data_IF_266205729947
#
_entry.id   IF_266205729947
#
_cell.length_a   1.000
_cell.length_b   1.000
_cell.length_c   1.000
_cell.angle_alpha   90.00
_cell.angle_beta   90.00
_cell.angle_gamma   90.00
#
_symmetry.space_group_name_H-M   'P 1'
#
loop_
_entity.id
_entity.type
_entity.pdbx_description
1 polymer ?
#
# COMPACT_ATOMS: atom_id res chain seq x y z
N UNK A 1 -45.04 -26.54 38.19
CA UNK A 1 -45.04 -25.05 37.15
C UNK A 1 -43.95 -25.39 36.49
N UNK A 2 -44.23 -25.82 35.28
CA UNK A 2 -43.55 -25.89 34.41
C UNK A 2 -42.47 -24.92 33.88
N UNK A 3 -41.09 -25.61 33.44
CA UNK A 3 -40.01 -24.73 33.22
C UNK A 3 -39.52 -24.86 32.12
N UNK A 4 -39.00 -23.37 31.61
CA UNK A 4 -38.66 -23.10 30.25
C UNK A 4 -36.96 -22.74 30.35
N UNK A 5 -36.34 -23.13 29.13
CA UNK A 5 -34.89 -22.58 29.44
C UNK A 5 -34.65 -22.50 27.42
N UNK A 6 -33.78 -21.37 28.13
CA UNK A 6 -33.35 -20.89 26.66
C UNK A 6 -31.73 -21.05 26.60
N UNK A 7 -30.77 -21.91 26.04
CA UNK A 7 -29.81 -22.36 25.91
C UNK A 7 -29.21 -22.99 27.28
N UNK A 8 -30.12 -23.41 28.13
CA UNK A 8 -29.45 -23.89 29.27
C UNK A 8 -29.90 -22.83 30.18
N UNK A 9 -30.57 -22.13 30.16
CA UNK A 9 -30.62 -20.39 31.76
C UNK A 9 -32.44 -20.57 31.07
N UNK A 10 -32.81 -21.06 32.61
CA UNK A 10 -34.01 -20.46 33.07
C UNK A 10 -34.39 -19.31 32.79
N UNK A 11 -36.16 -19.07 32.11
CA UNK A 11 -36.70 -18.12 31.67
C UNK A 11 -38.47 -17.74 32.59
N UNK A 12 -38.30 -16.82 32.90
CA UNK A 12 -39.67 -16.58 33.56
C UNK A 12 -40.36 -16.10 32.44
N UNK A 13 -41.65 -17.47 32.88
CA UNK A 13 -42.89 -16.71 31.76
C UNK A 13 -43.75 -15.98 32.59
N UNK A 14 -44.14 -15.16 31.95
CA UNK A 14 -45.16 -13.96 32.35
C UNK A 14 -47.05 -14.62 32.46
N UNK A 15 -47.87 -13.88 32.87
CA UNK A 15 -49.37 -14.65 33.35
C UNK A 15 -50.04 -15.71 31.87
N UNK A 16 -49.44 -15.58 30.72
CA UNK A 16 -49.86 -15.77 29.81
C UNK A 16 -49.43 -16.95 29.36
N UNK A 17 -48.25 -17.24 30.29
CA UNK A 17 -47.02 -18.77 29.48
C UNK A 17 -46.26 -18.62 28.70
N UNK A 18 -46.09 -16.96 28.18
CA UNK A 18 -45.27 -16.61 27.29
C UNK A 18 -43.91 -15.95 27.85
N UNK A 19 -43.09 -15.69 26.91
CA UNK A 19 -41.56 -15.02 27.26
C UNK A 19 -41.07 -14.30 26.07
N UNK A 20 -40.09 -13.49 26.13
CA UNK A 20 -39.50 -12.87 24.99
C UNK A 20 -38.33 -13.50 24.88
N UNK A 21 -37.86 -13.66 23.64
CA UNK A 21 -36.48 -14.02 24.02
C UNK A 21 -35.65 -12.95 23.62
N UNK A 22 -34.74 -13.19 24.37
CA UNK A 22 -33.86 -11.51 24.14
C UNK A 22 -32.93 -12.04 22.77
N UNK A 23 -32.91 -10.90 22.24
CA UNK A 23 -32.25 -10.93 20.59
C UNK A 23 -30.43 -11.08 20.43
N UNK A 24 -31.00 -11.88 20.77
CA UNK A 24 -29.18 -12.91 20.06
C UNK A 24 -29.24 -13.80 19.24
N UNK A 25 -27.97 -13.28 18.18
CA UNK A 25 -27.99 -13.55 17.27
C UNK A 25 -27.76 -15.50 16.95
N UNK A 26 -27.96 -16.09 16.29
CA UNK A 26 -28.12 -17.34 15.85
C UNK A 26 -28.89 -18.45 16.57
N UNK A 27 -28.71 -19.68 16.64
CA UNK A 27 -30.01 -20.38 16.95
C UNK A 27 -29.60 -20.33 18.51
N UNK A 28 -31.18 -21.08 19.18
CA UNK A 28 -31.86 -20.24 20.23
C UNK A 28 -32.35 -21.76 20.68
N UNK A 29 -31.69 -22.81 21.57
CA UNK A 29 -32.33 -23.95 21.66
C UNK A 29 -33.09 -24.04 22.75
N UNK A 30 -34.37 -24.14 22.69
CA UNK A 30 -35.70 -23.93 23.72
C UNK A 30 -36.38 -25.29 24.40
N UNK A 31 -36.15 -25.56 26.31
CA UNK A 31 -36.18 -26.99 26.56
C UNK A 31 -37.33 -26.55 27.55
N UNK A 32 -38.50 -27.14 27.13
CA UNK A 32 -39.71 -27.29 28.46
C UNK A 32 -39.97 -28.60 29.05
N UNK A 33 -39.61 -27.94 30.17
CA UNK A 33 -39.80 -29.35 31.50
C UNK A 33 -41.13 -29.28 31.87
N UNK A 34 -42.26 -29.92 31.84
CA UNK A 34 -43.32 -30.92 32.64
C UNK A 34 -42.95 -30.93 34.04
N UNK A 35 -44.20 -30.68 34.81
CA UNK A 35 -44.10 -31.35 36.17
C UNK A 35 -43.59 -32.71 36.94
N UNK A 36 -43.67 -33.42 35.33
CA UNK A 36 -43.52 -34.92 35.68
C UNK A 36 -42.02 -35.31 35.12
N UNK A 37 -41.34 -34.47 34.61
CA UNK A 37 -39.92 -34.58 33.85
C UNK A 37 -39.88 -34.87 32.64
N UNK A 38 -41.33 -34.89 32.07
CA UNK A 38 -41.14 -34.61 30.86
C UNK A 38 -40.38 -33.41 29.80
N UNK A 39 -39.63 -33.64 28.90
CA UNK A 39 -38.79 -32.70 27.83
C UNK A 39 -39.60 -32.35 26.40
N UNK A 40 -39.56 -31.27 26.06
CA UNK A 40 -39.61 -30.93 24.89
C UNK A 40 -39.29 -29.73 24.54
N UNK A 41 -38.24 -30.24 22.84
CA UNK A 41 -37.08 -29.08 22.65
C UNK A 41 -37.55 -28.42 21.61
N UNK A 42 -36.99 -27.24 21.24
CA UNK A 42 -37.06 -26.64 20.02
C UNK A 42 -35.94 -25.62 19.76
N UNK A 43 -35.53 -25.23 18.45
CA UNK A 43 -34.44 -24.89 18.11
C UNK A 43 -34.98 -23.50 16.73
N UNK A 44 -34.69 -22.39 17.49
CA UNK A 44 -35.28 -21.13 16.97
C UNK A 44 -34.12 -20.33 16.70
N UNK A 45 -33.83 -20.17 15.10
CA UNK A 45 -32.72 -19.26 14.52
C UNK A 45 -33.65 -17.87 14.50
N UNK A 46 -33.02 -17.31 15.62
CA UNK A 46 -32.94 -15.71 15.53
C UNK A 46 -32.33 -15.13 14.83
N UNK A 47 -33.27 -14.38 13.56
CA UNK A 47 -32.51 -13.67 12.83
C UNK A 47 -32.57 -11.81 13.80
N UNK A 48 -31.40 -11.39 14.40
CA UNK A 48 -31.31 -10.37 15.14
C UNK A 48 -32.21 -8.86 14.42
N UNK A 49 -32.52 -9.16 13.44
CA UNK A 49 -33.06 -7.73 12.94
C UNK A 49 -32.42 -6.46 12.69
N UNK A 50 -31.37 -6.23 13.54
CA UNK A 50 -30.53 -5.25 13.30
C UNK A 50 -30.48 -4.52 12.37
N UNK A 51 -31.07 -3.28 12.65
CA UNK A 51 -30.71 -1.97 11.37
C UNK A 51 -30.10 -0.99 11.87
N UNK A 52 -28.36 -1.37 11.12
CA UNK A 52 -27.32 -0.61 11.56
C UNK A 52 -27.30 0.86 10.66
N UNK A 53 -26.79 1.71 11.65
CA UNK A 53 -26.32 3.42 10.69
C UNK A 53 -24.96 3.29 10.53
N UNK A 54 -24.79 4.62 9.82
CA UNK A 54 -23.70 4.99 9.01
C UNK A 54 -22.42 4.05 9.63
N UNK A 55 -21.20 3.89 9.25
CA UNK A 55 -20.23 3.32 9.41
C UNK A 55 -19.40 5.05 9.63
N UNK A 56 -18.75 4.24 11.39
CA UNK A 56 -18.22 5.84 12.47
C UNK A 56 -16.07 4.69 12.26
N UNK A 57 -15.40 5.61 11.47
CA UNK A 57 -14.28 5.37 11.93
C UNK A 57 -13.87 4.76 13.15
N UNK A 58 -12.82 4.14 13.35
CA UNK A 58 -12.10 3.97 15.14
C UNK A 58 -11.04 4.44 15.24
N UNK A 59 -10.38 5.28 14.19
CA UNK A 59 -9.26 5.80 13.92
C UNK A 59 -7.93 4.68 14.11
N UNK A 60 -8.35 3.29 14.68
CA UNK A 60 -7.01 2.14 14.35
C UNK A 60 -6.78 1.23 12.65
N UNK A 61 -7.72 1.74 12.03
CA UNK A 61 -7.77 1.14 10.55
C UNK A 61 -8.80 0.33 10.79
N UNK A 62 -10.09 0.11 11.49
CA UNK A 62 -11.31 0.16 11.06
C UNK A 62 -11.77 0.85 11.29
N UNK A 63 -13.50 0.35 11.32
CA UNK A 63 -14.61 0.89 11.15
C UNK A 63 -15.66 -0.27 12.10
N UNK A 64 -16.21 0.99 12.57
CA UNK A 64 -17.92 -0.02 13.13
C UNK A 64 -19.15 1.13 13.13
N UNK A 65 -20.58 0.05 13.37
CA UNK A 65 -21.51 0.72 13.06
C UNK A 65 -22.08 0.18 13.92
N UNK A 66 -23.45 0.92 14.61
CA UNK A 66 -24.24 0.49 15.41
C UNK A 66 -25.37 0.33 15.17
N UNK A 67 -26.32 -0.70 15.96
CA UNK A 67 -27.61 -0.98 16.31
C UNK A 67 -28.56 0.29 16.17
N UNK A 68 -29.81 0.58 15.21
CA UNK A 68 -30.09 1.56 15.56
C UNK A 68 -31.80 1.31 16.05
N UNK A 69 -32.14 0.10 16.83
CA UNK A 69 -33.11 -0.28 17.14
C UNK A 69 -32.61 0.04 18.64
N UNK A 70 -34.40 0.79 18.51
CA UNK A 70 -34.44 0.78 20.32
C UNK A 70 -33.74 0.19 21.38
N UNK A 71 -33.04 0.08 22.34
CA UNK A 71 -32.90 -1.40 23.29
C UNK A 71 -31.81 -1.98 22.25
N UNK A 72 -30.99 -1.62 21.28
CA UNK A 72 -30.69 -3.11 20.70
C UNK A 72 -28.52 -2.50 21.03
N UNK A 73 -28.16 -3.37 21.10
CA UNK A 73 -26.39 -3.15 21.71
C UNK A 73 -25.72 -3.16 20.71
N UNK A 74 -26.11 -4.27 19.53
CA UNK A 74 -25.14 -4.28 18.39
C UNK A 74 -24.50 -3.49 18.01
N UNK A 75 -23.22 -4.42 17.87
CA UNK A 75 -22.43 -3.29 17.23
C UNK A 75 -21.60 -4.49 16.03
N UNK A 76 -21.06 -3.82 14.78
CA UNK A 76 -20.33 -4.67 13.75
C UNK A 76 -19.68 -3.58 13.45
N UNK A 77 -18.33 -3.94 13.49
CA UNK A 77 -16.77 -3.84 13.47
C UNK A 77 -15.76 -4.48 12.25
N UNK A 78 -15.34 -3.84 11.24
CA UNK A 78 -14.94 -4.11 10.44
C UNK A 78 -13.22 -3.88 9.87
N UNK A 79 -12.42 -4.56 9.26
CA UNK A 79 -11.28 -3.42 8.69
C UNK A 79 -11.66 -2.27 7.54
N UNK A 80 -10.91 -1.38 7.66
CA UNK A 80 -10.76 -0.44 6.82
C UNK A 80 -10.85 -1.23 5.45
N UNK A 81 -11.46 -0.88 4.39
CA UNK A 81 -10.72 -0.95 2.87
C UNK A 81 -11.19 0.02 2.03
N UNK A 82 -10.93 -1.00 0.34
CA UNK A 82 -10.98 0.37 -0.59
C UNK A 82 -10.24 1.59 -0.67
N UNK A 83 -10.73 2.11 -1.88
CA UNK A 83 -9.20 3.33 -1.93
C UNK A 83 -7.77 3.18 -2.29
N UNK A 84 -7.04 3.72 -2.82
CA UNK A 84 -5.86 3.22 -3.05
C UNK A 84 -5.18 4.66 -2.59
N UNK A 85 -3.74 4.45 -1.27
CA UNK A 85 -2.79 4.89 -0.92
C UNK A 85 -1.78 5.69 -1.96
N UNK A 86 -1.25 6.67 -1.88
CA UNK A 86 -0.68 7.35 -3.06
C UNK A 86 0.54 7.10 -2.23
N UNK A 87 2.15 8.36 -2.83
CA UNK A 87 3.25 8.01 -1.94
C UNK A 87 3.31 8.85 -1.14
N UNK A 88 2.19 10.31 -0.93
CA UNK A 88 2.06 10.93 0.39
C UNK A 88 0.47 10.37 0.69
N UNK A 89 -0.13 10.09 0.46
CA UNK A 89 -1.38 9.79 0.82
C UNK A 89 -1.88 8.18 1.61
N UNK A 90 -2.57 8.37 2.32
CA UNK A 90 -2.97 6.90 2.85
C UNK A 90 -4.54 7.15 2.05
N UNK A 91 -4.61 5.56 1.59
CA UNK A 91 -6.13 5.10 1.25
C UNK A 91 -7.37 5.32 2.11
N UNK A 92 -8.27 5.85 1.21
CA UNK A 92 -9.48 5.92 2.09
C UNK A 92 -10.36 4.67 1.94
N UNK A 93 -11.07 4.82 3.28
CA UNK A 93 -11.82 3.68 3.48
C UNK A 93 -13.45 3.89 2.80
N UNK A 94 -13.94 3.12 2.12
CA UNK A 94 -14.94 3.18 0.96
C UNK A 94 -16.36 3.28 2.08
N UNK A 95 -16.22 2.88 2.47
CA UNK A 95 -17.39 2.90 4.15
C UNK A 95 -17.40 3.47 5.15
N UNK A 96 -16.33 4.31 5.90
CA UNK A 96 -16.68 5.24 6.61
C UNK A 96 -15.81 6.72 6.05
N UNK A 97 -15.45 6.81 4.83
CA UNK A 97 -14.85 7.95 4.60
C UNK A 97 -13.41 8.74 5.19
N UNK A 98 -12.84 7.59 5.89
CA UNK A 98 -11.38 8.11 6.90
C UNK A 98 -10.17 7.42 6.04
N UNK A 99 -9.66 8.28 6.59
CA UNK A 99 -7.51 8.04 5.23
C UNK A 99 -7.32 6.70 6.84
N UNK A 100 -6.81 5.29 5.91
CA UNK A 100 -6.40 3.99 7.13
C UNK A 100 -4.95 3.67 6.45
N UNK A 101 -4.52 2.81 7.12
CA UNK A 101 -3.44 2.55 6.62
C UNK A 101 -2.00 3.44 6.42
N UNK A 102 -0.97 3.09 5.59
CA UNK A 102 -0.28 4.00 5.33
C UNK A 102 0.14 4.34 3.92
N UNK A 103 0.84 5.35 3.54
CA UNK A 103 1.03 5.94 2.22
C UNK A 103 1.98 5.00 1.26
N UNK A 104 1.51 4.56 -0.06
CA UNK A 104 1.96 3.48 -0.82
C UNK A 104 3.73 3.98 -1.21
N UNK A 105 4.84 4.12 -1.13
CA UNK A 105 5.73 5.02 -1.15
C UNK A 105 6.16 4.42 -3.25
N UNK A 106 5.33 3.57 -3.00
CA UNK A 106 5.61 3.02 -4.61
C UNK A 106 4.67 3.90 -6.06
N UNK A 107 3.52 4.20 -5.04
CA UNK A 107 2.08 4.60 -5.89
C UNK A 107 2.28 6.25 -6.01
N UNK A 108 3.37 5.98 -7.22
CA UNK A 108 3.20 7.90 -7.87
C UNK A 108 2.34 8.32 -8.67
N UNK A 109 1.55 8.90 -8.35
CA UNK A 109 0.39 9.78 -9.32
C UNK A 109 0.50 10.52 -9.92
N UNK A 110 0.92 11.26 -9.82
CA UNK A 110 1.67 12.92 -10.37
C UNK A 110 2.98 12.36 -11.21
N UNK A 111 3.30 11.81 -12.20
CA UNK A 111 5.07 11.72 -12.79
C UNK A 111 4.79 12.13 -13.60
N UNK A 112 5.71 13.55 -13.82
CA UNK A 112 6.35 13.90 -15.18
C UNK A 112 7.32 13.70 -15.91
N UNK A 113 7.32 13.11 -17.23
CA UNK A 113 8.12 13.46 -17.79
C UNK A 113 9.14 14.18 -18.13
N UNK A 114 10.27 14.29 -18.28
CA UNK A 114 11.09 15.47 -18.57
C UNK A 114 12.49 14.66 -19.79
N UNK A 115 12.06 15.09 -20.70
CA UNK A 115 13.04 14.85 -22.28
C UNK A 115 14.42 15.18 -21.90
N UNK A 116 15.68 14.79 -22.19
CA UNK A 116 16.69 14.93 -22.07
C UNK A 116 16.89 15.97 -23.04
N UNK A 117 18.10 17.30 -22.55
CA UNK A 117 18.46 18.56 -23.01
C UNK A 117 20.01 18.32 -22.62
N UNK A 118 20.76 18.21 -24.29
CA UNK A 118 21.80 18.46 -24.35
C UNK A 118 22.27 19.84 -23.77
N UNK A 119 23.24 20.06 -23.11
CA UNK A 119 24.53 20.85 -22.31
C UNK A 119 25.00 21.45 -23.69
N UNK A 120 24.84 23.00 -23.11
CA UNK A 120 25.85 24.01 -24.38
C UNK A 120 27.00 24.50 -23.66
N UNK A 121 27.59 25.47 -24.61
CA UNK A 121 28.97 26.11 -23.56
C UNK A 121 27.85 27.59 -22.69
N UNK A 122 26.95 28.04 -22.77
CA UNK A 122 26.78 28.90 -21.93
C UNK A 122 25.21 28.38 -21.08
N UNK A 123 24.54 26.99 -21.63
CA UNK A 123 23.44 26.79 -20.51
C UNK A 123 24.02 25.01 -20.01
N UNK A 124 23.22 24.76 -18.76
CA UNK A 124 23.48 23.55 -18.27
C UNK A 124 22.18 22.64 -19.51
N UNK A 125 22.23 21.26 -19.42
CA UNK A 125 21.97 20.45 -19.63
C UNK A 125 20.77 19.61 -18.60
N UNK A 126 20.09 18.62 -19.16
CA UNK A 126 19.36 17.40 -18.08
C UNK A 126 19.54 16.57 -18.99
N UNK A 127 19.67 15.43 -17.80
CA UNK A 127 19.65 13.87 -18.53
C UNK A 127 17.60 13.70 -18.80
N UNK A 128 17.50 12.61 -19.59
CA UNK A 128 15.59 12.27 -19.49
C UNK A 128 15.85 12.08 -18.02
N UNK A 129 14.24 12.24 -17.28
CA UNK A 129 14.20 11.87 -16.08
C UNK A 129 12.78 12.10 -15.84
N UNK A 130 11.89 11.70 -14.47
CA UNK A 130 10.59 11.29 -14.42
C UNK A 130 10.20 12.45 -13.16
N UNK A 131 9.53 12.90 -12.80
CA UNK A 131 9.48 14.04 -11.19
C UNK A 131 7.67 13.44 -11.10
N UNK A 132 7.70 13.26 -9.31
CA UNK A 132 6.81 13.13 -9.09
C UNK A 132 6.30 14.15 -8.65
N UNK A 133 5.27 14.90 -8.62
CA UNK A 133 4.68 16.29 -8.00
C UNK A 133 4.34 15.67 -7.01
N UNK A 134 3.68 14.88 -6.23
CA UNK A 134 3.51 14.66 -5.07
C UNK A 134 4.50 14.52 -3.87
N UNK A 135 5.40 13.40 -4.29
CA UNK A 135 6.49 13.34 -3.26
C UNK A 135 8.38 14.40 -3.36
N UNK A 136 7.61 15.15 -4.38
CA UNK A 136 8.88 15.80 -4.85
C UNK A 136 10.09 15.21 -5.23
N UNK A 137 10.00 14.19 -5.88
CA UNK A 137 11.31 12.86 -5.48
C UNK A 137 11.38 12.64 -7.29
N UNK A 138 12.87 12.48 -7.91
CA UNK A 138 13.28 12.66 -9.17
C UNK A 138 13.69 10.95 -9.32
N UNK A 139 13.43 10.62 -10.85
CA UNK A 139 13.44 9.03 -10.66
C UNK A 139 14.07 8.58 -12.12
N UNK A 140 14.88 7.67 -12.30
CA UNK A 140 15.72 7.39 -13.81
C UNK A 140 14.73 6.91 -14.68
N UNK A 141 13.65 6.74 -14.80
CA UNK A 141 12.50 5.35 -15.31
C UNK A 141 10.82 5.85 -14.92
N UNK A 142 10.41 5.50 -15.99
CA UNK A 142 8.93 5.54 -15.84
C UNK A 142 8.12 4.79 -14.97
N UNK A 143 8.80 4.07 -14.13
CA UNK A 143 7.83 3.20 -13.20
C UNK A 143 8.51 4.14 -11.66
N UNK A 144 9.29 4.84 -11.87
CA UNK A 144 9.79 5.37 -10.28
C UNK A 144 10.38 4.53 -9.47
N UNK A 145 11.08 3.44 -9.97
CA UNK A 145 11.97 2.97 -9.14
C UNK A 145 12.81 2.94 -8.54
N UNK A 146 13.60 3.99 -9.66
CA UNK A 146 15.24 4.02 -9.30
C UNK A 146 15.15 5.58 -8.66
N UNK A 147 14.91 6.03 -7.53
CA UNK A 147 15.46 7.11 -7.25
C UNK A 147 16.50 7.68 -7.12
N UNK A 148 16.93 9.23 -8.11
CA UNK A 148 18.06 9.99 -8.13
C UNK A 148 17.99 11.68 -7.81
N UNK A 149 18.77 11.94 -7.54
CA UNK A 149 19.03 13.21 -6.79
C UNK A 149 18.89 14.31 -7.81
N UNK A 150 18.07 15.75 -7.23
CA UNK A 150 17.87 16.73 -8.67
C UNK A 150 19.52 16.76 -9.22
N UNK A 151 20.38 17.19 -8.30
CA UNK A 151 21.78 17.32 -8.92
C UNK A 151 22.20 16.49 -9.90
N UNK A 152 21.96 14.98 -9.91
CA UNK A 152 21.97 14.03 -10.65
C UNK A 152 21.00 14.09 -12.35
N UNK A 153 19.93 14.93 -12.24
CA UNK A 153 19.15 15.46 -13.06
C UNK A 153 20.30 16.10 -14.49
N UNK A 154 21.31 17.01 -13.71
CA UNK A 154 21.54 18.20 -14.40
C UNK A 154 23.14 17.91 -15.15
N UNK A 155 23.28 17.96 -16.50
CA UNK A 155 24.23 17.75 -17.34
C UNK A 155 25.31 19.10 -17.29
N UNK A 156 26.17 19.47 -16.90
CA UNK A 156 26.95 20.46 -16.82
C UNK A 156 27.30 21.19 -18.11
N UNK A 157 27.05 22.57 -18.14
CA UNK A 157 27.87 23.30 -19.55
C UNK A 157 28.73 22.20 -20.32
N UNK A 158 29.23 22.86 -21.36
CA UNK A 158 30.05 22.47 -22.31
C UNK A 158 31.49 23.28 -22.04
N UNK A 159 32.40 23.16 -21.59
CA UNK A 159 34.00 23.43 -21.66
C UNK A 159 34.02 24.66 -23.10
N UNK A 160 34.15 25.66 -22.43
CA UNK A 160 34.71 27.14 -23.79
C UNK A 160 35.67 26.04 -24.63
N UNK A 161 35.71 26.67 -25.46
CA UNK A 161 37.08 26.15 -26.68
C UNK A 161 37.95 26.60 -26.19
N UNK A 162 39.07 26.49 -25.48
CA UNK A 162 40.25 26.07 -25.30
C UNK A 162 40.04 27.53 -26.26
N UNK A 163 41.07 28.36 -25.63
CA UNK A 163 41.82 29.69 -26.60
C UNK A 163 42.65 28.58 -27.06
N UNK A 164 43.06 29.19 -28.30
CA UNK A 164 43.42 28.42 -29.29
C UNK A 164 45.41 28.60 -28.78
N UNK A 165 45.83 27.15 -28.62
CA UNK A 165 47.58 27.42 -28.20
C UNK A 165 47.95 28.82 -29.03
N UNK A 166 48.46 29.16 -28.49
CA UNK A 166 49.36 30.62 -29.10
C UNK A 166 50.61 29.75 -30.35
N UNK A 167 50.07 29.85 -31.14
CA UNK A 167 50.90 29.11 -32.26
C UNK A 167 52.43 29.15 -32.50
N UNK A 168 53.02 29.05 -31.29
CA UNK A 168 54.53 29.15 -31.11
C UNK A 168 55.50 28.60 -30.40
N UNK A 169 55.22 27.08 -29.94
CA UNK A 169 55.93 26.25 -28.78
C UNK A 169 55.53 24.74 -29.78
N UNK A 170 56.80 23.93 -30.08
CA UNK A 170 56.23 22.71 -30.39
C UNK A 170 56.35 22.02 -29.61
N UNK A 171 56.55 22.29 -28.26
CA UNK A 171 56.39 20.73 -26.90
C UNK A 171 55.49 20.77 -26.50
N UNK A 172 54.17 21.78 -26.36
CA UNK A 172 52.86 21.57 -25.99
C UNK A 172 51.74 20.32 -27.21
N UNK A 173 52.17 19.93 -27.92
CA UNK A 173 51.88 18.84 -28.80
C UNK A 173 52.03 17.42 -28.05
N UNK A 174 53.14 17.41 -27.88
CA UNK A 174 53.75 15.46 -27.50
C UNK A 174 52.80 15.74 -25.89
N UNK A 175 52.62 16.84 -25.26
CA UNK A 175 51.17 16.34 -24.31
C UNK A 175 50.39 15.94 -24.56
N UNK A 176 49.47 16.55 -25.37
CA UNK A 176 48.37 16.22 -25.90
C UNK A 176 48.01 15.16 -26.51
N UNK A 177 48.93 14.13 -27.49
CA UNK A 177 49.34 13.40 -27.99
C UNK A 177 49.45 12.06 -26.72
N UNK A 178 50.26 12.15 -25.97
CA UNK A 178 50.23 11.43 -24.77
C UNK A 178 49.42 10.92 -23.94
N UNK A 179 48.07 12.46 -23.54
CA UNK A 179 46.59 12.20 -23.15
C UNK A 179 45.77 11.41 -23.22
N UNK A 180 45.91 11.06 -24.77
CA UNK A 180 44.98 10.48 -25.72
C UNK A 180 45.36 9.05 -25.89
N UNK A 181 46.53 8.70 -25.67
CA UNK A 181 46.82 7.17 -25.61
C UNK A 181 46.27 6.70 -23.91
N UNK A 182 46.08 7.25 -23.11
CA UNK A 182 46.10 7.10 -21.32
C UNK A 182 44.32 6.86 -21.76
N UNK A 183 43.44 7.32 -21.99
CA UNK A 183 41.79 7.26 -22.45
C UNK A 183 41.94 6.10 -22.67
N UNK A 184 42.15 5.59 -23.81
CA UNK A 184 41.78 4.44 -24.54
C UNK A 184 42.53 3.26 -23.68
N UNK A 185 42.81 2.60 -22.80
CA UNK A 185 43.32 1.24 -22.19
C UNK A 185 42.16 0.97 -20.97
N UNK A 186 41.01 0.93 -20.89
CA UNK A 186 41.19 -0.45 -20.26
C UNK A 186 39.39 -0.84 -20.97
N UNK A 187 39.04 -1.60 -22.19
CA UNK A 187 38.11 -2.58 -21.96
C UNK A 187 38.65 -4.05 -21.79
N UNK A 188 39.04 -4.77 -20.75
CA UNK A 188 39.55 -5.90 -20.43
C UNK A 188 38.29 -6.74 -20.53
N UNK A 189 37.96 -7.53 -21.90
CA UNK A 189 37.31 -9.02 -21.89
C UNK A 189 37.91 -9.92 -21.18
N UNK A 190 37.26 -9.88 -20.21
CA UNK A 190 37.48 -11.21 -19.54
C UNK A 190 36.28 -12.65 -19.80
N UNK A 191 37.33 -13.30 -20.83
CA UNK A 191 36.54 -14.53 -21.46
C UNK A 191 36.71 -15.47 -20.80
N UNK A 192 35.44 -15.86 -19.70
CA UNK A 192 35.45 -17.05 -18.61
C UNK A 192 35.34 -18.17 -19.30
N UNK A 193 36.81 -18.68 -19.34
CA UNK A 193 36.82 -20.39 -19.89
C UNK A 193 36.19 -20.99 -19.30
N UNK A 194 34.75 -21.93 -19.07
CA UNK A 194 34.30 -23.12 -18.74
C UNK A 194 34.83 -24.11 -18.82
N UNK A 195 35.30 -25.08 -18.04
CA UNK A 195 35.92 -26.00 -17.86
C UNK A 195 34.61 -27.16 -17.74
N UNK A 196 34.28 -27.79 -18.91
CA UNK A 196 33.72 -29.02 -18.95
C UNK A 196 34.05 -30.05 -18.01
N UNK A 197 33.26 -30.22 -17.14
CA UNK A 197 33.73 -31.83 -16.44
C UNK A 197 33.01 -33.00 -17.27
N UNK A 198 33.61 -33.84 -17.93
CA UNK A 198 33.42 -34.86 -18.44
C UNK A 198 33.52 -35.72 -16.98
N UNK A 199 32.03 -36.73 -16.87
CA UNK A 199 31.83 -37.32 -15.72
C UNK A 199 31.93 -39.17 -16.67
N UNK A 200 32.87 -40.19 -16.25
CA UNK A 200 33.32 -41.31 -16.80
C UNK A 200 32.55 -42.43 -15.60
N UNK A 201 31.88 -43.01 -16.08
CA UNK A 201 31.31 -43.88 -15.72
C UNK A 201 30.37 -44.26 -14.21
#
# INVERSE_FOLDING_TARGET
MDTVTVNGAAVTLDENGSFTLSPADGEQKIVVTDKAGNTAEMTVTVNDGHTFGEWTSNGDGTHSRKCTVDGCKGVETMACSGGTATCTEKAVCEYCGKAYGKPDSNNHTDLKHIDAKAATKTAEGNIEYWYCGGCGKYYADSDATEEIKKADTVTAKLPGNPKSPRTGNASDLALWISLLFVSGGVTGVTAGLRKKKKHKV
#
